data_IF_215787227054
#
_entry.id   IF_215787227054
#
_cell.length_a   1.000
_cell.length_b   1.000
_cell.length_c   1.000
_cell.angle_alpha   90.00
_cell.angle_beta   90.00
_cell.angle_gamma   90.00
#
_symmetry.space_group_name_H-M   'P 1'
#
loop_
_entity.id
_entity.type
_entity.pdbx_description
1 polymer ?
#
# COMPACT_ATOMS: atom_id res chain seq x y z
N UNK A 1 -7.82 -9.59 6.80
CA UNK A 1 -8.28 -8.28 7.36
C UNK A 1 -8.65 -7.80 5.93
N UNK A 2 -10.26 -7.22 6.65
CA UNK A 2 -10.93 -6.43 5.41
C UNK A 2 -10.71 -5.31 5.78
N UNK A 3 -10.57 -4.20 4.68
CA UNK A 3 -10.25 -2.50 4.34
C UNK A 3 -10.26 -2.08 5.09
N UNK A 4 -12.14 -1.83 5.94
CA UNK A 4 -12.46 -1.34 7.47
C UNK A 4 -11.46 -1.68 8.54
N UNK A 5 -10.87 -2.95 8.74
CA UNK A 5 -10.12 -3.29 9.91
C UNK A 5 -8.76 -2.60 9.06
N UNK A 6 -8.40 -2.61 7.95
CA UNK A 6 -7.16 -1.45 8.04
C UNK A 6 -7.09 -0.21 8.22
N UNK A 7 -8.44 0.36 8.04
CA UNK A 7 -8.37 1.64 7.91
C UNK A 7 -8.66 2.28 9.32
N UNK A 8 -9.46 1.36 10.25
CA UNK A 8 -9.47 1.87 11.90
C UNK A 8 -7.64 1.33 12.63
N UNK A 9 -7.78 0.60 12.05
CA UNK A 9 -5.77 0.35 12.75
C UNK A 9 -5.07 1.70 11.93
N UNK A 10 -4.98 2.28 11.29
CA UNK A 10 -4.47 3.64 10.70
C UNK A 10 -5.11 4.53 11.24
N UNK A 11 -6.34 4.92 11.71
CA UNK A 11 -6.70 5.57 12.26
C UNK A 11 -6.20 5.79 13.69
N UNK A 12 -6.43 4.57 14.35
CA UNK A 12 -5.72 4.46 15.95
C UNK A 12 -4.67 4.67 15.96
N UNK A 13 -3.16 4.26 14.71
CA UNK A 13 -2.08 4.97 14.39
C UNK A 13 -1.70 6.34 14.40
N UNK A 14 -2.65 6.86 13.69
CA UNK A 14 -2.78 8.60 13.70
C UNK A 14 -3.02 9.04 15.05
N UNK A 15 -5.09 8.65 15.66
CA UNK A 15 -4.81 9.66 16.63
C UNK A 15 -3.81 9.06 17.82
N UNK A 16 -2.90 8.16 17.95
CA UNK A 16 -1.46 7.94 18.91
C UNK A 16 -0.56 8.88 18.49
N UNK A 17 -0.38 8.90 17.24
CA UNK A 17 0.64 9.96 16.90
C UNK A 17 0.43 11.52 17.43
N UNK A 18 -0.98 12.13 16.89
CA UNK A 18 -1.54 13.26 17.72
C UNK A 18 -1.58 13.65 18.85
N UNK A 19 -1.73 12.60 19.92
CA UNK A 19 -1.34 12.31 21.45
C UNK A 19 0.00 12.44 21.45
N UNK A 20 1.00 11.94 21.17
CA UNK A 20 2.35 12.23 21.20
C UNK A 20 2.76 13.49 20.92
N UNK A 21 2.46 13.73 19.75
CA UNK A 21 2.78 15.17 19.47
C UNK A 21 1.94 16.54 20.15
N UNK A 22 0.88 16.15 20.62
CA UNK A 22 -0.28 17.10 21.67
C UNK A 22 0.78 17.41 22.97
N UNK A 23 1.31 16.16 23.70
CA UNK A 23 1.96 15.88 24.84
C UNK A 23 3.22 16.75 24.61
N UNK A 24 3.75 16.47 23.13
CA UNK A 24 5.16 16.96 23.29
C UNK A 24 5.16 18.35 23.32
N UNK A 25 4.11 19.07 22.18
CA UNK A 25 3.96 20.40 22.86
C UNK A 25 3.68 20.97 24.12
N UNK A 26 2.72 20.56 24.77
CA UNK A 26 2.42 20.80 26.24
C UNK A 26 4.07 20.85 26.78
N UNK A 27 4.69 19.99 27.05
CA UNK A 27 6.00 19.27 27.58
C UNK A 27 7.13 20.45 27.62
N UNK A 28 7.14 20.64 26.02
CA UNK A 28 8.14 21.38 25.60
C UNK A 28 8.03 23.06 26.01
N UNK A 29 6.53 23.65 25.88
CA UNK A 29 6.15 24.98 26.51
C UNK A 29 6.57 24.73 27.97
N UNK A 30 6.42 23.43 28.95
CA UNK A 30 6.34 23.84 30.22
C UNK A 30 8.07 23.79 30.62
N UNK A 31 9.02 23.18 29.64
CA UNK A 31 10.35 23.04 29.88
C UNK A 31 10.76 24.66 29.42
N UNK A 32 10.57 25.26 28.40
CA UNK A 32 10.16 26.49 27.96
C UNK A 32 10.32 27.69 28.97
N UNK A 33 9.07 27.54 29.52
CA UNK A 33 9.12 28.43 30.70
C UNK A 33 9.41 28.14 32.37
N UNK A 34 9.87 26.83 31.87
CA UNK A 34 10.66 26.46 33.68
C UNK A 34 11.77 27.59 34.20
N UNK A 35 11.91 28.31 35.07
CA UNK A 35 12.54 29.59 35.51
C UNK A 35 13.74 28.55 36.17
N UNK A 36 13.72 27.52 36.44
CA UNK A 36 14.18 26.96 37.34
C UNK A 36 15.48 26.50 36.71
N UNK A 37 15.50 25.97 34.96
CA UNK A 37 16.71 25.73 34.59
C UNK A 37 17.46 26.66 33.48
N UNK A 38 18.49 26.76 33.74
CA UNK A 38 19.23 27.51 32.81
C UNK A 38 18.97 27.09 31.21
N UNK A 39 19.54 28.17 30.22
CA UNK A 39 19.38 27.65 28.95
C UNK A 39 19.89 26.69 28.30
N UNK A 40 20.78 26.26 28.53
CA UNK A 40 21.82 25.02 28.52
C UNK A 40 20.74 23.82 28.83
N UNK A 41 19.96 24.12 30.14
CA UNK A 41 19.42 22.67 31.13
C UNK A 41 17.89 22.65 30.05
N UNK A 42 17.73 23.52 29.92
CA UNK A 42 16.01 23.76 28.63
C UNK A 42 16.30 22.99 27.62
N UNK A 43 17.41 23.34 26.46
CA UNK A 43 17.49 22.66 25.37
C UNK A 43 18.19 21.25 25.74
N UNK A 44 19.19 20.82 26.46
CA UNK A 44 18.88 19.86 26.70
C UNK A 44 17.94 18.48 26.99
N UNK A 45 17.12 19.10 28.27
CA UNK A 45 16.01 18.73 27.84
C UNK A 45 14.72 17.99 26.67
N UNK A 46 14.80 19.15 26.22
CA UNK A 46 13.89 19.53 25.03
C UNK A 46 14.78 18.80 23.58
N UNK A 47 15.94 18.37 23.44
CA UNK A 47 16.92 17.56 22.94
C UNK A 47 16.02 16.04 23.11
N UNK A 48 16.36 15.79 24.03
CA UNK A 48 16.15 14.37 24.50
C UNK A 48 14.76 14.09 24.42
N UNK A 49 13.40 15.03 24.84
CA UNK A 49 12.49 14.30 24.49
C UNK A 49 11.92 14.34 23.19
N UNK A 50 12.70 15.21 22.36
CA UNK A 50 12.36 15.35 20.88
C UNK A 50 12.76 14.23 20.16
N UNK A 51 14.15 13.70 20.60
CA UNK A 51 14.93 12.03 20.12
C UNK A 51 14.13 11.15 20.03
N UNK A 52 13.09 10.92 21.40
CA UNK A 52 12.47 9.94 21.87
C UNK A 52 11.10 10.04 21.35
N UNK A 53 10.10 11.43 21.05
CA UNK A 53 8.70 11.62 20.41
C UNK A 53 9.15 11.53 19.25
N UNK A 54 10.63 11.29 18.32
CA UNK A 54 10.56 11.86 17.31
C UNK A 54 10.91 10.05 16.95
N UNK A 55 11.93 9.64 17.75
CA UNK A 55 11.42 7.46 17.51
C UNK A 55 10.07 7.03 17.48
N UNK A 56 9.76 7.59 18.51
CA UNK A 56 7.89 6.96 18.28
C UNK A 56 6.94 7.45 17.69
N UNK A 57 7.52 8.35 16.91
CA UNK A 57 6.73 8.43 15.80
C UNK A 57 7.00 8.15 14.07
N UNK A 58 8.40 7.91 14.20
CA UNK A 58 9.15 6.80 12.82
C UNK A 58 8.38 5.69 12.96
N UNK A 59 8.47 5.09 14.35
CA UNK A 59 7.62 3.54 14.83
C UNK A 59 6.20 3.56 14.21
N UNK A 60 5.56 4.43 14.68
CA UNK A 60 4.04 4.58 13.76
C UNK A 60 3.98 4.81 12.87
N UNK A 61 4.58 5.37 11.50
CA UNK A 61 4.74 5.63 10.91
C UNK A 61 5.20 4.43 10.31
N UNK A 62 6.36 3.91 10.42
CA UNK A 62 7.13 2.45 9.81
C UNK A 62 5.17 1.64 10.20
N UNK A 63 4.97 1.08 11.16
CA UNK A 63 3.91 0.24 11.18
C UNK A 63 2.02 0.13 10.38
N UNK A 64 2.30 1.90 10.39
CA UNK A 64 1.57 1.76 9.20
C UNK A 64 1.49 1.49 8.24
N UNK A 65 2.55 2.05 7.42
CA UNK A 65 3.58 1.37 6.22
C UNK A 65 3.21 -0.11 6.01
N UNK A 66 3.84 -0.53 7.03
CA UNK A 66 3.93 -1.89 7.21
C UNK A 66 2.11 -2.82 7.34
N UNK A 67 1.13 -2.04 7.47
CA UNK A 67 -0.36 -2.42 7.33
C UNK A 67 -0.52 -2.29 6.12
N UNK A 68 -0.45 -1.35 5.76
CA UNK A 68 -1.13 -0.86 3.91
C UNK A 68 -0.01 -1.83 3.25
N UNK A 69 1.01 -2.21 3.19
CA UNK A 69 1.51 -3.30 2.19
C UNK A 69 1.31 -4.53 2.73
N UNK A 70 1.17 -5.10 3.19
CA UNK A 70 0.50 -6.29 4.18
C UNK A 70 -0.84 -6.48 2.99
N UNK A 71 -1.57 -5.72 3.51
CA UNK A 71 -2.85 -5.38 2.70
C UNK A 71 -2.72 -5.51 1.69
N UNK A 72 -1.91 -4.45 0.95
CA UNK A 72 -1.56 -4.47 -0.82
C UNK A 72 -1.27 -5.68 -1.59
N UNK A 73 -0.27 -6.56 -0.47
CA UNK A 73 0.28 -7.62 -1.13
C UNK A 73 -0.70 -8.60 -0.84
N UNK A 74 -1.95 -9.36 0.16
CA UNK A 74 -2.88 -9.92 0.54
C UNK A 74 -3.68 -9.76 -0.96
N UNK A 75 -4.41 -8.56 -1.49
CA UNK A 75 -5.13 -8.29 -2.15
C UNK A 75 -4.38 -8.62 -3.97
N UNK A 76 -3.28 -8.39 -3.64
CA UNK A 76 -2.45 -8.96 -5.61
C UNK A 76 -1.97 -10.07 -4.89
N UNK A 77 -1.67 -11.04 -4.14
CA UNK A 77 -1.67 -12.45 -4.03
C UNK A 77 -3.16 -13.04 -4.49
N UNK A 78 -4.29 -12.53 -4.33
CA UNK A 78 -6.05 -12.95 -4.43
C UNK A 78 -6.13 -12.39 -5.99
N UNK A 79 -5.79 -11.61 -6.35
CA UNK A 79 -6.15 -10.97 -7.94
C UNK A 79 -5.38 -11.52 -8.61
N UNK A 80 -4.13 -11.52 -8.76
CA UNK A 80 -2.76 -12.10 -9.44
C UNK A 80 -2.29 -13.82 -9.44
N UNK A 81 -2.08 -13.54 -7.93
CA UNK A 81 -1.21 -15.01 -7.63
C UNK A 81 -1.61 -16.49 -8.24
N UNK A 82 -1.09 -17.29 -8.15
CA UNK A 82 -1.45 -18.64 -7.96
C UNK A 82 -1.86 -19.01 -6.98
N UNK A 83 -3.07 -19.76 -6.75
CA UNK A 83 -3.62 -20.50 -5.75
C UNK A 83 -2.73 -21.93 -5.34
N UNK A 84 -2.91 -22.15 -4.01
CA UNK A 84 -2.16 -23.15 -3.53
C UNK A 84 -2.45 -24.41 -3.94
N UNK A 85 -3.78 -24.27 -4.96
CA UNK A 85 -3.76 -25.96 -5.44
C UNK A 85 -2.97 -25.75 -6.69
N UNK A 86 -3.30 -24.54 -7.47
CA UNK A 86 -2.51 -24.59 -8.63
C UNK A 86 -1.05 -24.25 -8.96
N UNK A 87 -0.62 -23.80 -7.56
CA UNK A 87 1.33 -23.86 -7.53
C UNK A 87 1.86 -25.08 -7.21
N UNK A 88 1.20 -26.56 -7.25
CA UNK A 88 2.18 -27.78 -7.12
C UNK A 88 1.86 -28.29 -8.62
N UNK A 89 1.53 -27.75 -9.13
CA UNK A 89 1.72 -28.63 -10.66
C UNK A 89 2.93 -27.24 -11.40
N UNK A 90 4.18 -28.00 -11.91
CA UNK A 90 5.36 -27.46 -12.19
C UNK A 90 4.70 -26.57 -13.56
N UNK A 91 3.47 -27.45 -14.51
CA UNK A 91 2.86 -26.70 -15.86
C UNK A 91 2.27 -25.43 -15.47
N UNK A 92 1.52 -25.29 -14.74
CA UNK A 92 1.07 -24.01 -14.25
C UNK A 92 1.96 -23.20 -13.88
N UNK A 93 3.44 -23.23 -12.77
CA UNK A 93 3.78 -22.43 -12.57
C UNK A 93 4.95 -22.09 -13.85
N UNK A 94 5.45 -22.61 -14.38
CA UNK A 94 5.94 -22.27 -15.91
C UNK A 94 4.72 -21.13 -16.92
N UNK A 95 3.70 -21.23 -16.95
CA UNK A 95 2.69 -20.84 -17.56
C UNK A 95 2.28 -19.32 -17.06
N UNK A 96 2.25 -19.32 -15.49
CA UNK A 96 2.39 -18.04 -14.73
C UNK A 96 3.63 -17.47 -15.03
N UNK A 97 4.53 -18.00 -15.30
CA UNK A 97 6.22 -17.08 -15.71
C UNK A 97 5.77 -16.66 -16.63
N UNK A 98 5.49 -17.14 -17.70
CA UNK A 98 5.46 -16.82 -19.07
C UNK A 98 4.63 -15.68 -19.29
N UNK A 99 3.40 -16.01 -18.86
CA UNK A 99 2.47 -15.06 -18.36
C UNK A 99 2.83 -13.65 -17.97
N UNK A 100 3.48 -13.66 -17.16
CA UNK A 100 4.01 -12.53 -16.07
C UNK A 100 4.93 -11.91 -17.03
N UNK A 101 6.33 -12.82 -17.74
CA UNK A 101 7.22 -12.11 -18.66
C UNK A 101 6.40 -11.31 -19.97
N UNK A 102 5.07 -12.09 -20.73
CA UNK A 102 4.40 -11.77 -21.85
C UNK A 102 3.74 -9.98 -21.54
N UNK A 103 2.73 -10.06 -20.19
CA UNK A 103 2.79 -8.75 -19.67
C UNK A 103 3.26 -7.66 -19.53
N UNK A 104 4.23 -7.96 -18.90
CA UNK A 104 5.87 -6.98 -18.90
C UNK A 104 6.09 -6.44 -19.96
N UNK A 105 5.96 -6.68 -21.17
CA UNK A 105 6.76 -6.56 -22.60
C UNK A 105 5.26 -5.44 -23.14
N UNK A 106 4.26 -5.20 -22.65
CA UNK A 106 2.96 -4.67 -23.03
C UNK A 106 3.53 -3.01 -22.82
N UNK A 107 3.25 -2.08 -23.23
CA UNK A 107 3.87 -1.05 -22.99
C UNK A 107 2.56 0.09 -23.83
N UNK A 108 1.63 -0.30 -24.23
CA UNK A 108 0.47 0.53 -24.73
C UNK A 108 -0.64 -0.30 -24.27
N UNK A 109 -1.09 0.52 -24.36
CA UNK A 109 -3.45 -0.06 -23.42
C UNK A 109 -4.12 -0.52 -24.69
N UNK A 110 -3.69 -0.14 -25.84
CA UNK A 110 -4.53 -1.02 -27.29
C UNK A 110 -3.76 -2.41 -27.41
N UNK A 111 -2.98 -2.56 -27.47
CA UNK A 111 -2.33 -4.37 -27.48
C UNK A 111 -2.73 -4.76 -26.06
N UNK A 112 -2.07 -4.33 -25.25
CA UNK A 112 -2.39 -5.04 -23.82
C UNK A 112 -4.09 -5.31 -23.48
N UNK A 113 -5.01 -4.77 -24.22
CA UNK A 113 -6.65 -5.13 -24.49
C UNK A 113 -6.67 -6.04 -25.50
N UNK A 114 -5.92 -6.01 -26.63
CA UNK A 114 -6.05 -7.31 -27.51
C UNK A 114 -5.70 -8.73 -26.76
N UNK A 115 -4.06 -8.78 -26.11
CA UNK A 115 -3.82 -9.40 -25.45
C UNK A 115 -4.59 -9.95 -24.08
N UNK A 116 -5.71 -9.22 -23.41
CA UNK A 116 -6.09 -9.57 -22.88
C UNK A 116 -7.86 -10.15 -23.23
N UNK A 117 -8.12 -10.01 -24.36
CA UNK A 117 -9.17 -10.33 -24.95
C UNK A 117 -8.71 -11.67 -25.63
N UNK A 118 -7.50 -11.57 -25.84
CA UNK A 118 -6.93 -12.96 -26.39
C UNK A 118 -7.16 -14.26 -25.17
N UNK A 119 -6.55 -13.76 -24.11
CA UNK A 119 -6.54 -14.63 -22.73
C UNK A 119 -7.92 -14.52 -22.34
N UNK A 120 -8.81 -14.21 -22.44
CA UNK A 120 -10.55 -14.41 -22.22
C UNK A 120 -10.95 -15.14 -23.48
N UNK A 121 -10.43 -14.83 -24.43
CA UNK A 121 -11.50 -16.44 -25.03
C UNK A 121 -10.56 -17.74 -25.51
N UNK A 122 -9.70 -17.71 -25.11
CA UNK A 122 -8.55 -18.75 -24.12
C UNK A 122 -8.80 -19.64 -22.59
N UNK A 123 -9.66 -18.79 -21.93
CA UNK A 123 -9.43 -19.14 -20.83
C UNK A 123 -8.28 -19.08 -19.84
N UNK A 124 -7.27 -18.51 -20.48
CA UNK A 124 -5.90 -18.40 -20.21
C UNK A 124 -6.28 -17.31 -18.74
N UNK A 125 -6.71 -17.80 -17.79
CA UNK A 125 -6.64 -16.89 -16.62
C UNK A 125 -5.39 -16.14 -16.17
N UNK A 126 -4.25 -16.95 -16.11
CA UNK A 126 -2.90 -16.44 -15.95
C UNK A 126 -2.75 -15.36 -16.24
N UNK A 127 -2.56 -15.50 -18.07
CA UNK A 127 -2.12 -14.24 -18.78
C UNK A 127 -3.47 -13.52 -18.67
N UNK A 128 -4.58 -13.60 -18.53
CA UNK A 128 -5.17 -12.24 -18.11
C UNK A 128 -5.47 -11.50 -16.87
N UNK A 129 -4.91 -12.62 -15.68
CA UNK A 129 -4.35 -11.94 -14.53
C UNK A 129 -2.80 -11.23 -14.38
N UNK A 130 -2.30 -12.06 -15.43
CA UNK A 130 -1.15 -10.81 -15.88
C UNK A 130 -1.23 -9.52 -16.34
N UNK A 131 -1.85 -9.53 -17.52
CA UNK A 131 -1.94 -8.01 -18.37
C UNK A 131 -3.08 -6.95 -17.32
N UNK A 132 -4.26 -7.99 -16.31
CA UNK A 132 -4.69 -7.02 -15.57
C UNK A 132 -3.89 -6.21 -14.46
N UNK A 133 -3.09 -7.12 -14.02
CA UNK A 133 -1.50 -6.39 -13.29
C UNK A 133 -0.93 -5.05 -14.31
N UNK A 134 -0.50 -5.49 -15.14
CA UNK A 134 -0.23 -4.18 -16.20
C UNK A 134 -0.75 -2.98 -16.33
N UNK A 135 -2.35 -3.97 -16.51
CA UNK A 135 -3.03 -2.89 -16.83
C UNK A 135 -2.95 -1.61 -15.67
N UNK A 136 -3.06 -2.07 -14.45
CA UNK A 136 -3.82 -1.11 -12.79
C UNK A 136 -2.19 -0.12 -12.60
N UNK A 137 -0.65 -0.71 -13.40
CA UNK A 137 -0.08 -0.32 -12.94
C UNK A 137 0.64 0.62 -13.83
N UNK A 138 -0.34 1.00 -15.08
CA UNK A 138 0.26 1.66 -16.27
C UNK A 138 -1.28 2.79 -16.09
N UNK A 139 -2.09 2.69 -15.09
CA UNK A 139 -3.81 2.98 -15.07
C UNK A 139 -4.75 2.78 -17.30
N UNK A 140 -4.58 1.67 -16.90
CA UNK A 140 -5.60 1.09 -18.40
C UNK A 140 -6.64 0.68 -17.91
N UNK A 141 -7.20 1.76 -17.44
CA UNK A 141 -9.18 1.54 -16.97
C UNK A 141 -9.83 0.37 -17.97
N UNK A 142 -9.72 0.81 -19.08
CA UNK A 142 -10.69 0.25 -19.99
C UNK A 142 -10.35 -1.49 -19.81
N UNK A 143 -9.33 -1.63 -19.90
CA UNK A 143 -8.94 -3.09 -19.08
C UNK A 143 -8.75 -3.99 -18.26
N UNK A 144 -8.98 -2.76 -16.78
CA UNK A 144 -9.81 -2.84 -15.59
C UNK A 144 -11.15 -3.32 -15.61
N UNK A 145 -11.96 -2.22 -16.29
CA UNK A 145 -13.79 -2.27 -16.23
C UNK A 145 -13.89 -3.74 -17.29
N UNK A 146 -13.64 -4.24 -18.29
CA UNK A 146 -13.57 -5.28 -18.73
C UNK A 146 -13.47 -6.53 -18.41
N UNK A 147 -12.17 -6.51 -17.11
CA UNK A 147 -12.37 -7.90 -16.57
C UNK A 147 -13.28 -7.97 -15.26
N UNK A 148 -13.47 -6.75 -14.77
CA UNK A 148 -14.54 -6.79 -13.77
C UNK A 148 -16.15 -7.15 -14.13
N UNK A 149 -16.45 -6.90 -15.34
CA UNK A 149 -17.57 -7.05 -16.16
C UNK A 149 -17.59 -8.92 -16.07
N UNK A 150 -16.55 -9.49 -16.87
CA UNK A 150 -16.31 -10.92 -16.56
C UNK A 150 -15.86 -11.98 -15.75
N UNK A 151 -15.36 -11.08 -14.37
CA UNK A 151 -15.54 -11.32 -12.97
C UNK A 151 -15.69 -10.39 -11.86
N UNK A 152 -17.10 -10.72 -11.75
CA UNK A 152 -17.59 -9.03 -10.98
C UNK A 152 -17.17 -9.83 -9.25
N UNK A 153 -16.81 -10.90 -8.97
CA UNK A 153 -15.92 -10.88 -7.64
C UNK A 153 -14.86 -10.15 -7.23
N UNK A 154 -14.05 -10.29 -8.40
CA UNK A 154 -13.05 -9.66 -8.56
C UNK A 154 -12.86 -7.81 -8.05
N UNK A 155 -14.27 -7.12 -8.41
CA UNK A 155 -14.27 -6.11 -8.35
C UNK A 155 -14.58 -5.65 -6.38
N UNK A 156 -14.72 -6.36 -5.87
CA UNK A 156 -14.41 -5.47 -4.04
C UNK A 156 -12.84 -5.29 -4.04
N UNK A 157 -11.90 -6.65 -4.33
CA UNK A 157 -10.37 -6.78 -4.42
C UNK A 157 -10.05 -5.85 -5.18
N UNK A 158 -10.07 -5.27 -6.64
CA UNK A 158 -9.56 -4.07 -7.05
C UNK A 158 -10.07 -2.85 -6.07
N UNK A 159 -11.51 -2.30 -6.02
CA UNK A 159 -11.61 -1.14 -5.20
C UNK A 159 -11.08 -0.67 -4.00
N UNK A 160 -10.91 -1.93 -3.29
CA UNK A 160 -9.53 -2.17 -2.05
C UNK A 160 -8.34 -1.84 -2.37
N UNK A 161 -7.74 -2.53 -3.60
CA UNK A 161 -6.33 -2.17 -4.00
C UNK A 161 -6.31 -0.38 -4.55
N UNK A 162 -7.40 -0.24 -5.53
CA UNK A 162 -7.32 1.12 -5.66
C UNK A 162 -7.60 2.65 -4.50
N UNK A 163 -8.46 1.74 -3.63
CA UNK A 163 -7.88 2.64 -2.50
C UNK A 163 -6.87 2.44 -1.88
N UNK A 164 -5.82 1.53 -1.40
CA UNK A 164 -5.15 1.74 -0.96
C UNK A 164 -3.50 2.33 -1.55
N UNK A 165 -3.90 2.31 -2.88
CA UNK A 165 -2.88 3.58 -3.54
C UNK A 165 -2.90 4.83 -3.18
N UNK A 166 -4.16 5.28 -2.78
CA UNK A 166 -3.97 6.73 -2.08
C UNK A 166 -3.27 6.92 -1.05
N UNK A 167 -3.55 5.44 -0.06
CA UNK A 167 -2.46 6.02 1.16
C UNK A 167 -1.09 5.99 0.81
N UNK A 168 -0.33 5.48 -0.25
CA UNK A 168 1.32 5.50 -0.87
C UNK A 168 1.19 6.81 -1.34
N UNK A 169 0.56 7.57 -1.91
CA UNK A 169 0.64 8.84 -2.13
C UNK A 169 0.45 10.16 -1.75
N UNK A 170 -0.31 9.49 -0.60
CA UNK A 170 -0.26 10.48 0.30
C UNK A 170 1.04 10.52 1.37
N UNK A 171 1.81 9.77 1.86
CA UNK A 171 3.27 9.46 2.01
C UNK A 171 3.75 10.05 1.58
N UNK A 172 3.97 10.19 0.10
CA UNK A 172 4.87 10.59 -0.40
C UNK A 172 5.34 12.09 -0.73
N UNK A 173 4.41 12.59 -0.20
CA UNK A 173 4.46 13.85 -0.30
C UNK A 173 4.38 14.68 1.11
N UNK A 174 4.49 13.71 2.07
CA UNK A 174 4.29 14.18 3.20
C UNK A 174 6.29 13.64 3.81
N UNK A 175 6.92 13.09 2.90
CA UNK A 175 8.59 13.16 3.40
C UNK A 175 8.99 13.92 2.83
N UNK A 176 8.64 15.25 2.20
CA UNK A 176 9.54 16.52 1.78
C UNK A 176 9.10 17.30 2.74
N UNK A 177 8.50 17.46 3.81
CA UNK A 177 8.29 18.03 5.50
C UNK A 177 9.34 17.69 6.67
N UNK A 178 10.12 16.82 6.14
CA UNK A 178 10.86 16.33 7.63
C UNK A 178 12.39 16.92 7.44
#
# INVERSE_FOLDING_TARGET
>A
MSLAQLESQIDALRAQAERIQSRWARTSESWTNDNTLSDLGKRAKLESERAEVSAKLSDLRKQEKELVIAKKQALEKRLFGLSSVTSSDPGQIIAYRDAQDRAARLTRSDEAAEVFAAAMRSDDKSLAAAVLARALANGWDTIVAEYVKQDPAAREDLDDLAKIQQYNSFEAGLSYIA
#
